data_IF_106469202539
#
_entry.id   IF_106469202539
#
_cell.length_a   1.000
_cell.length_b   1.000
_cell.length_c   1.000
_cell.angle_alpha   90.00
_cell.angle_beta   90.00
_cell.angle_gamma   90.00
#
_symmetry.space_group_name_H-M   'P 1'
#
loop_
_entity.id
_entity.type
_entity.pdbx_description
1 polymer ?
#
# COMPACT_ATOMS: atom_id res chain seq x y z
N UNK A 1 -22.60 30.84 7.84
CA UNK A 1 -21.59 29.68 7.47
C UNK A 1 -21.75 29.34 6.16
N UNK A 2 -20.52 30.09 5.19
CA UNK A 2 -20.68 29.73 3.72
C UNK A 2 -20.78 28.46 3.02
N UNK A 3 -21.31 27.89 2.21
CA UNK A 3 -21.74 26.66 1.68
C UNK A 3 -20.31 26.23 1.26
N UNK A 4 -18.94 26.67 1.20
CA UNK A 4 -17.69 26.16 1.01
C UNK A 4 -17.05 25.85 2.20
N UNK A 5 -17.81 26.33 3.86
CA UNK A 5 -17.09 25.83 4.65
C UNK A 5 -17.92 24.35 5.18
N UNK A 6 -19.38 24.29 4.85
CA UNK A 6 -20.02 23.13 5.18
C UNK A 6 -19.39 21.96 4.25
N UNK A 7 -18.74 22.57 2.85
CA UNK A 7 -18.37 21.53 2.03
C UNK A 7 -17.17 20.65 2.47
N UNK A 8 -16.08 21.84 3.01
CA UNK A 8 -14.75 21.09 3.61
C UNK A 8 -15.23 20.18 4.84
N UNK A 9 -15.76 20.59 5.77
CA UNK A 9 -16.29 20.17 7.31
C UNK A 9 -16.60 18.85 6.91
N UNK A 10 -17.87 18.47 5.72
CA UNK A 10 -18.03 17.21 5.02
C UNK A 10 -17.13 16.25 4.42
N UNK A 11 -16.43 17.09 3.35
CA UNK A 11 -14.98 15.77 3.19
C UNK A 11 -14.51 15.46 4.17
N UNK A 12 -13.76 16.25 5.38
CA UNK A 12 -13.45 16.19 6.70
C UNK A 12 -13.70 14.85 7.31
N UNK A 13 -14.69 14.93 7.35
CA UNK A 13 -15.83 13.46 8.44
C UNK A 13 -15.64 12.73 7.07
N UNK A 14 -16.15 12.47 6.40
CA UNK A 14 -16.04 11.59 5.08
C UNK A 14 -14.18 10.60 5.56
N UNK A 15 -13.60 11.61 4.99
CA UNK A 15 -12.29 11.35 5.15
C UNK A 15 -12.00 10.55 6.40
N UNK A 16 -12.17 11.28 7.56
CA UNK A 16 -11.68 10.24 8.77
C UNK A 16 -12.26 9.25 8.86
N UNK A 17 -13.93 8.87 8.98
CA UNK A 17 -14.56 7.74 8.88
C UNK A 17 -13.81 6.95 7.55
N UNK A 18 -13.24 6.88 6.66
CA UNK A 18 -12.22 6.19 5.92
C UNK A 18 -11.36 5.85 6.17
N UNK A 19 -10.96 6.48 6.76
CA UNK A 19 -8.99 6.13 7.27
C UNK A 19 -9.11 5.20 8.50
N UNK A 20 -9.96 5.23 9.26
CA UNK A 20 -10.70 4.63 10.71
C UNK A 20 -10.85 3.16 10.25
N UNK A 21 -11.66 2.93 8.73
CA UNK A 21 -12.30 1.92 8.57
C UNK A 21 -11.22 1.13 7.77
N UNK A 22 -10.38 1.93 6.95
CA UNK A 22 -9.21 1.13 6.22
C UNK A 22 -8.09 0.52 8.37
N UNK A 23 -7.46 1.63 9.30
CA UNK A 23 -7.31 0.97 10.27
C UNK A 23 -7.64 0.00 10.81
N UNK A 24 -8.98 -0.03 11.62
CA UNK A 24 -9.88 -0.95 12.15
C UNK A 24 -9.77 -2.09 10.95
N UNK A 25 -10.23 -2.31 9.85
CA UNK A 25 -10.40 -3.23 8.99
C UNK A 25 -8.56 -4.19 8.23
N UNK A 26 -7.73 -3.45 8.72
CA UNK A 26 -6.82 -4.03 8.90
C UNK A 26 -6.30 -4.85 9.43
N UNK A 27 -6.89 -4.61 10.84
CA UNK A 27 -6.59 -5.95 12.08
C UNK A 27 -7.83 -6.40 12.34
N UNK A 28 -8.90 -6.15 11.87
CA UNK A 28 -9.93 -7.14 12.24
C UNK A 28 -11.19 -6.91 11.09
N UNK A 29 -10.71 -8.06 10.22
CA UNK A 29 -12.32 -7.76 8.96
C UNK A 29 -13.22 -7.60 9.34
N UNK A 30 -13.76 -8.52 10.43
CA UNK A 30 -15.28 -8.61 10.87
C UNK A 30 -15.82 -7.49 11.67
N UNK A 31 -14.98 -6.62 11.83
CA UNK A 31 -15.05 -5.48 12.61
C UNK A 31 -16.41 -4.54 11.80
N UNK A 32 -17.59 -4.34 12.62
CA UNK A 32 -19.14 -3.75 12.47
C UNK A 32 -18.90 -2.36 12.16
N UNK A 33 -19.99 -1.67 11.31
CA UNK A 33 -19.59 -0.02 11.56
C UNK A 33 -19.92 0.94 12.60
N UNK A 34 -20.62 0.52 13.78
CA UNK A 34 -20.78 0.42 14.88
C UNK A 34 -19.20 1.20 15.72
N UNK A 35 -18.19 -0.03 15.34
CA UNK A 35 -16.71 0.00 15.93
C UNK A 35 -15.94 0.98 15.05
N UNK A 36 -16.14 1.20 13.59
CA UNK A 36 -15.37 2.17 12.62
C UNK A 36 -16.19 3.91 13.40
N UNK A 37 -17.55 3.64 13.43
CA UNK A 37 -18.07 4.77 14.15
C UNK A 37 -16.85 5.64 15.31
N UNK A 38 -16.94 4.41 16.07
CA UNK A 38 -16.15 4.96 17.18
C UNK A 38 -14.98 4.65 17.16
N UNK A 39 -13.83 4.46 16.12
CA UNK A 39 -12.61 4.44 15.93
C UNK A 39 -12.45 5.60 14.91
N UNK A 40 -13.87 6.22 14.38
CA UNK A 40 -13.45 7.56 13.82
C UNK A 40 -14.17 8.64 14.48
N UNK A 41 -14.53 8.60 15.93
CA UNK A 41 -14.46 9.71 16.93
C UNK A 41 -15.85 10.52 16.44
N UNK A 42 -16.89 9.41 15.41
CA UNK A 42 -18.29 9.76 14.71
C UNK A 42 -19.59 9.04 15.28
N UNK A 43 -20.58 9.68 15.73
CA UNK A 43 -21.92 9.13 15.80
C UNK A 43 -22.27 7.89 14.87
N UNK A 44 -22.81 7.38 15.18
CA UNK A 44 -23.55 5.63 14.46
C UNK A 44 -24.30 6.69 13.30
N UNK A 45 -25.67 7.58 13.70
CA UNK A 45 -26.23 8.23 12.44
C UNK A 45 -25.19 8.85 11.98
N UNK A 46 -24.39 9.62 12.14
CA UNK A 46 -23.74 10.38 11.18
C UNK A 46 -22.75 9.06 9.82
N UNK A 47 -22.29 8.45 10.73
CA UNK A 47 -21.57 7.44 9.59
C UNK A 47 -22.49 6.42 8.87
N UNK A 48 -24.26 6.62 9.21
CA UNK A 48 -25.12 5.81 8.22
C UNK A 48 -25.27 6.79 7.66
N UNK A 49 -25.09 8.21 7.76
CA UNK A 49 -25.71 9.20 6.69
C UNK A 49 -24.80 9.40 5.32
N UNK A 50 -23.28 8.68 5.97
CA UNK A 50 -22.33 8.78 4.50
C UNK A 50 -22.13 7.82 4.01
N UNK A 51 -22.20 6.74 5.01
CA UNK A 51 -21.94 5.44 4.34
C UNK A 51 -23.43 4.50 4.98
N UNK A 52 -24.37 4.35 4.15
CA UNK A 52 -25.82 3.69 4.73
C UNK A 52 -25.20 2.24 4.65
N UNK A 53 -24.33 1.70 3.92
CA UNK A 53 -24.22 -0.05 3.46
C UNK A 53 -22.94 0.17 3.62
N UNK A 54 -22.62 -1.21 4.29
CA UNK A 54 -20.98 -1.26 4.95
C UNK A 54 -20.05 -2.03 3.32
N UNK A 55 -20.65 -2.25 2.06
CA UNK A 55 -20.13 -2.05 0.60
C UNK A 55 -19.36 -0.52 0.34
N UNK A 56 -20.71 0.14 0.00
CA UNK A 56 -20.03 1.49 0.26
C UNK A 56 -19.04 2.10 0.65
N UNK A 57 -19.10 1.89 2.02
CA UNK A 57 -17.78 2.78 2.84
C UNK A 57 -16.53 1.54 3.01
N UNK A 58 -16.58 0.05 2.47
CA UNK A 58 -15.75 -0.96 2.12
C UNK A 58 -14.75 -0.25 0.70
N UNK A 59 -15.42 -0.22 -0.51
CA UNK A 59 -15.47 0.59 -1.82
C UNK A 59 -14.39 1.75 -1.39
N UNK A 60 -14.99 2.63 -0.95
CA UNK A 60 -14.43 4.28 -0.12
C UNK A 60 -13.01 3.75 0.67
N UNK A 61 -12.85 2.72 1.35
CA UNK A 61 -11.69 2.65 2.02
C UNK A 61 -10.58 2.54 1.27
N UNK A 62 -11.51 1.11 0.40
CA UNK A 62 -10.13 0.35 -0.89
C UNK A 62 -9.60 1.33 -1.61
N UNK A 63 -10.39 2.21 -2.02
CA UNK A 63 -9.92 3.48 -2.96
C UNK A 63 -8.85 4.60 -2.64
N UNK A 64 -9.20 4.94 -0.96
CA UNK A 64 -8.56 5.55 -0.16
C UNK A 64 -7.00 4.77 0.54
N UNK A 65 -7.07 3.49 0.41
CA UNK A 65 -5.67 2.63 0.74
C UNK A 65 -5.14 3.02 -0.52
N UNK A 66 -5.69 2.08 -1.72
CA UNK A 66 -4.51 2.52 -3.07
C UNK A 66 -4.06 3.73 -3.39
N UNK A 67 -4.64 4.79 -3.12
CA UNK A 67 -4.17 6.23 -3.28
C UNK A 67 -3.38 6.70 -2.36
N UNK A 68 -3.02 6.31 -0.79
CA UNK A 68 -2.08 6.20 0.17
C UNK A 68 -0.99 5.33 -0.19
N UNK A 69 -1.39 4.35 -1.00
CA UNK A 69 0.00 3.57 -1.37
C UNK A 69 0.66 4.30 -2.23
N UNK A 70 0.20 4.71 -3.25
CA UNK A 70 0.45 5.38 -4.89
C UNK A 70 0.80 6.33 -4.00
N UNK A 71 0.67 7.11 -3.24
CA UNK A 71 1.08 8.24 -2.69
C UNK A 71 2.46 8.43 -2.18
N UNK A 72 2.64 7.19 -1.42
CA UNK A 72 3.62 6.89 -0.61
C UNK A 72 5.30 6.62 -1.52
N UNK A 73 4.52 5.85 -2.45
CA UNK A 73 5.05 5.54 -3.80
C UNK A 73 5.64 6.40 -4.28
N UNK A 74 5.16 7.17 -4.84
CA UNK A 74 4.94 8.69 -5.61
C UNK A 74 6.04 9.37 -4.66
N UNK A 75 6.14 9.53 -3.47
CA UNK A 75 7.18 10.55 -2.56
C UNK A 75 8.20 10.08 -2.43
N UNK A 76 8.68 8.45 -2.33
CA UNK A 76 9.66 7.95 -2.25
C UNK A 76 10.12 8.04 -3.77
N UNK A 77 10.15 8.86 -4.97
CA UNK A 77 10.43 9.46 -5.69
C UNK A 77 11.63 7.81 -6.56
N UNK A 78 10.76 7.20 -7.01
CA UNK A 78 11.46 6.11 -7.31
C UNK A 78 12.69 6.12 -8.82
N UNK A 79 11.70 6.92 -9.43
CA UNK A 79 12.60 7.24 -10.63
C UNK A 79 14.05 7.92 -10.41
N UNK A 80 14.35 8.48 -9.41
CA UNK A 80 15.22 9.07 -9.12
C UNK A 80 16.47 8.51 -8.00
N UNK A 81 17.94 8.64 -8.31
CA UNK A 81 18.91 8.34 -7.54
C UNK A 81 19.41 6.70 -8.04
N UNK A 82 20.21 6.40 -7.73
CA UNK A 82 20.50 4.79 -7.48
C UNK A 82 19.73 4.10 -7.29
N UNK A 83 19.53 2.57 -7.99
CA UNK A 83 18.67 2.22 -7.98
C UNK A 83 18.33 1.44 -6.52
N UNK A 84 19.55 0.76 -5.96
CA UNK A 84 19.04 0.25 -4.68
C UNK A 84 19.13 1.28 -3.54
N UNK A 85 19.41 2.90 -3.64
CA UNK A 85 18.57 3.87 -2.98
C UNK A 85 16.93 4.13 -3.26
N UNK A 86 16.89 3.86 -4.32
CA UNK A 86 15.35 3.88 -4.72
C UNK A 86 14.33 3.04 -3.95
N UNK A 87 15.03 2.05 -4.09
CA UNK A 87 14.04 0.42 -3.49
C UNK A 87 14.20 0.81 -2.14
N UNK A 88 15.19 1.18 -1.39
CA UNK A 88 15.08 1.63 0.33
C UNK A 88 14.26 2.56 0.13
N UNK A 89 13.55 3.44 -0.49
CA UNK A 89 12.85 4.79 -0.39
C UNK A 89 11.58 4.21 -0.15
N UNK A 90 11.39 2.97 -1.31
CA UNK A 90 9.97 2.40 -1.04
C UNK A 90 9.96 1.73 -0.45
N UNK A 91 11.18 1.17 -0.07
CA UNK A 91 10.37 0.09 1.58
C UNK A 91 10.20 0.71 2.66
N UNK A 92 10.81 2.01 2.53
CA UNK A 92 10.22 3.14 4.21
C UNK A 92 9.34 3.40 3.68
N UNK A 93 8.82 3.59 2.30
CA UNK A 93 7.25 4.21 1.93
C UNK A 93 6.28 3.35 2.25
N UNK A 94 6.26 2.12 2.10
CA UNK A 94 5.72 1.04 2.47
C UNK A 94 5.52 0.17 3.75
N UNK A 95 6.80 0.52 4.48
CA UNK A 95 6.17 0.32 6.11
C UNK A 95 5.64 2.27 6.38
N UNK A 96 5.48 3.17 6.13
CA UNK A 96 4.41 3.83 6.60
C UNK A 96 3.10 3.46 5.97
N UNK A 97 3.09 2.93 5.18
CA UNK A 97 1.65 2.57 4.55
C UNK A 97 1.35 1.24 4.80
N UNK A 98 1.92 0.86 6.19
CA UNK A 98 1.62 -0.49 6.38
C UNK A 98 0.03 -0.90 6.62
N UNK A 99 -0.54 0.20 7.26
CA UNK A 99 -2.02 -0.13 7.53
C UNK A 99 -2.95 -0.25 6.04
N UNK A 100 -2.46 0.37 5.72
CA UNK A 100 -3.06 0.46 3.59
C UNK A 100 -2.96 -0.99 3.04
N UNK A 101 -1.50 -1.54 3.71
CA UNK A 101 -1.51 -2.17 2.70
C UNK A 101 -1.94 -4.17 3.26
N UNK A 102 -1.57 -4.09 4.62
CA UNK A 102 -2.20 -4.67 5.20
C UNK A 102 -4.09 -4.90 5.06
N UNK A 103 -4.49 -3.73 4.90
CA UNK A 103 -6.20 -4.21 4.47
C UNK A 103 -6.10 -4.43 2.96
N UNK A 104 -5.59 -3.90 2.44
CA UNK A 104 -5.91 -4.24 1.23
C UNK A 104 -5.46 -5.88 0.67
N UNK A 105 -4.02 -6.76 0.69
CA UNK A 105 -3.60 -7.32 0.69
C UNK A 105 -4.41 -8.91 1.53
N UNK A 106 -4.72 -8.31 2.80
CA UNK A 106 -6.03 -9.59 3.39
C UNK A 106 -7.15 -9.97 2.75
N UNK A 107 -7.36 -9.20 1.76
CA UNK A 107 -8.61 -9.36 1.02
C UNK A 107 -8.21 -9.00 -0.32
N UNK A 108 -7.83 -9.79 -1.50
CA UNK A 108 -7.21 -9.54 -2.77
C UNK A 108 -8.99 -9.02 -3.56
N UNK A 109 -10.04 -9.69 -3.13
CA UNK A 109 -11.12 -9.52 -4.47
C UNK A 109 -11.96 -8.22 -4.26
N UNK A 110 -11.20 -7.48 -3.02
CA UNK A 110 -11.25 -5.61 -2.59
C UNK A 110 -10.83 -5.05 -4.15
N UNK A 111 -9.88 -5.37 -4.33
CA UNK A 111 -9.01 -4.70 -5.83
C UNK A 111 -9.65 -4.99 -6.66
N UNK A 112 -10.23 -6.16 -7.35
CA UNK A 112 -10.56 -6.54 -8.41
C UNK A 112 -12.01 -5.92 -8.87
N UNK A 113 -12.53 -5.38 -7.57
CA UNK A 113 -14.00 -4.80 -7.42
C UNK A 113 -13.50 -3.02 -7.94
N UNK A 114 -12.46 -2.58 -7.61
CA UNK A 114 -12.04 -1.13 -7.57
C UNK A 114 -11.09 -1.02 -8.65
N UNK A 115 -10.43 -2.16 -9.10
CA UNK A 115 -8.81 -1.34 -9.73
C UNK A 115 -9.88 -1.84 -11.08
N UNK A 116 -10.10 -1.54 -12.30
CA UNK A 116 -11.10 -2.45 -13.43
C UNK A 116 -9.41 -3.15 -13.64
N UNK A 117 -10.33 -4.69 -14.39
CA UNK A 117 -9.09 -5.22 -14.85
C UNK A 117 -8.95 -4.72 -16.23
N UNK A 118 -7.10 -4.41 -16.29
CA UNK A 118 -6.76 -4.10 -17.21
C UNK A 118 -7.46 -4.53 -18.73
N UNK A 119 -7.84 -3.74 -19.52
CA UNK A 119 -8.11 -4.44 -21.26
C UNK A 119 -7.53 -4.97 -22.05
N UNK A 120 -7.37 -5.88 -22.84
CA UNK A 120 -6.09 -6.78 -23.51
C UNK A 120 -5.33 -5.61 -24.31
N UNK A 121 -5.91 -4.50 -24.58
CA UNK A 121 -5.89 -3.55 -25.70
C UNK A 121 -5.31 -1.64 -25.08
N UNK A 122 -5.34 -2.01 -23.86
CA UNK A 122 -5.20 -0.64 -23.21
C UNK A 122 -3.73 -0.89 -22.70
N UNK A 123 -2.74 0.37 -22.77
CA UNK A 123 -1.53 0.24 -21.93
C UNK A 123 -1.61 -0.03 -20.60
N UNK A 124 -0.55 -0.69 -20.38
CA UNK A 124 -0.41 -1.30 -18.65
C UNK A 124 -0.39 0.17 -18.53
N UNK A 125 -0.95 0.25 -16.72
CA UNK A 125 -0.75 1.44 -15.78
C UNK A 125 0.42 1.23 -16.01
N UNK A 126 1.38 2.90 -16.08
CA UNK A 126 2.87 3.10 -15.47
C UNK A 126 2.91 2.65 -14.07
N UNK A 127 3.88 1.56 -14.25
CA UNK A 127 3.97 1.23 -12.58
C UNK A 127 5.59 1.68 -12.20
N UNK A 128 5.46 2.41 -11.42
CA UNK A 128 6.91 3.09 -10.70
C UNK A 128 7.94 1.99 -10.42
N UNK A 129 7.48 1.56 -9.48
CA UNK A 129 8.01 0.50 -8.53
C UNK A 129 8.77 -0.82 -9.90
N UNK A 130 8.16 -1.37 -11.00
CA UNK A 130 8.22 -1.90 -12.32
C UNK A 130 9.23 -1.39 -12.70
N UNK A 131 8.93 0.09 -13.16
CA UNK A 131 10.47 1.19 -13.93
C UNK A 131 11.53 0.84 -13.05
N UNK A 132 11.24 1.41 -11.71
CA UNK A 132 12.52 1.15 -10.93
C UNK A 132 13.68 0.30 -11.41
N UNK A 133 12.52 -1.50 -11.04
CA UNK A 133 13.57 -2.22 -11.17
C UNK A 133 14.11 -2.80 -12.28
N UNK A 134 12.83 -2.05 -13.30
CA UNK A 134 14.19 -2.42 -14.84
C UNK A 134 15.61 -1.98 -15.30
N UNK A 135 14.99 -0.15 -14.51
CA UNK A 135 16.44 0.26 -14.41
C UNK A 135 16.92 0.17 -13.75
N UNK A 136 17.02 -0.59 -12.52
CA UNK A 136 18.19 -1.30 -11.80
C UNK A 136 18.90 -2.54 -13.02
N UNK A 137 18.14 -3.72 -13.04
CA UNK A 137 18.37 -4.80 -14.25
C UNK A 137 19.11 -3.81 -14.99
N UNK A 138 19.01 -2.83 -16.01
CA UNK A 138 19.60 -2.17 -16.88
C UNK A 138 20.93 -1.57 -16.97
N UNK A 139 20.92 -1.47 -15.78
CA UNK A 139 22.47 -0.63 -14.92
C UNK A 139 23.24 -1.83 -14.60
N UNK A 140 22.93 -3.18 -14.04
CA UNK A 140 23.58 -4.37 -13.44
C UNK A 140 23.59 -4.21 -11.93
N UNK A 141 22.38 -3.66 -11.37
CA UNK A 141 22.15 -3.57 -10.07
C UNK A 141 21.56 -4.57 -9.59
N UNK A 142 20.29 -4.97 -10.50
CA UNK A 142 19.25 -5.61 -10.11
C UNK A 142 19.96 -7.11 -11.10
N UNK A 143 19.03 -8.26 -9.91
CA UNK A 143 19.52 -9.50 -11.28
C UNK A 143 17.92 -9.50 -12.44
N UNK A 144 18.90 -9.49 -13.89
CA UNK A 144 18.23 -9.41 -14.96
C UNK A 144 17.85 -11.06 -15.51
N UNK A 145 18.18 -11.49 -14.33
CA UNK A 145 17.63 -13.26 -14.64
C UNK A 145 16.05 -13.55 -14.14
N UNK A 146 15.65 -12.73 -13.52
CA UNK A 146 14.30 -12.63 -13.20
C UNK A 146 13.47 -11.67 -13.83
N UNK A 147 12.27 -12.00 -13.80
CA UNK A 147 11.17 -10.58 -14.58
C UNK A 147 11.04 -9.48 -13.19
N UNK A 148 11.08 -8.14 -13.99
CA UNK A 148 10.74 -7.01 -12.67
C UNK A 148 9.36 -7.27 -12.10
N UNK A 149 8.42 -8.50 -12.63
CA UNK A 149 7.31 -8.72 -11.92
C UNK A 149 7.62 -9.25 -10.92
N UNK A 150 8.41 -10.17 -10.79
CA UNK A 150 8.57 -11.18 -9.68
C UNK A 150 9.48 -10.72 -8.69
N UNK A 151 10.40 -9.92 -9.12
CA UNK A 151 10.92 -8.98 -8.06
C UNK A 151 9.86 -7.78 -7.21
N UNK A 152 8.74 -7.49 -7.94
CA UNK A 152 7.78 -6.49 -7.44
C UNK A 152 7.04 -7.29 -6.55
N UNK A 153 6.44 -8.82 -7.41
CA UNK A 153 5.75 -9.77 -6.08
C UNK A 153 6.48 -10.08 -4.65
N UNK A 154 7.89 -10.20 -4.64
CA UNK A 154 8.62 -10.75 -3.33
C UNK A 154 8.81 -9.73 -2.76
N UNK A 155 9.16 -8.51 -3.48
CA UNK A 155 9.01 -6.67 -2.56
C UNK A 155 7.16 -6.62 -1.73
N UNK A 156 6.46 -7.36 -2.23
CA UNK A 156 4.98 -7.09 -1.65
C UNK A 156 4.89 -8.06 -0.94
N UNK A 157 5.70 -9.01 -0.76
CA UNK A 157 5.15 -10.59 -0.33
C UNK A 157 6.15 -10.45 1.26
N UNK A 158 6.98 -10.04 0.36
CA UNK A 158 8.44 -9.91 2.05
C UNK A 158 7.84 -8.61 2.63
N UNK A 159 7.59 -7.58 2.57
CA UNK A 159 6.77 -6.45 3.18
C UNK A 159 5.19 -7.05 4.06
N UNK A 160 4.41 -7.50 3.06
CA UNK A 160 3.53 -8.02 3.86
C UNK A 160 4.19 -9.11 5.06
N UNK A 161 4.40 -9.84 4.80
CA UNK A 161 4.91 -10.54 6.01
C UNK A 161 5.79 -9.98 7.24
N UNK A 162 6.06 -8.92 6.90
CA UNK A 162 6.98 -8.33 8.01
C UNK A 162 5.93 -7.78 8.39
N UNK A 163 5.13 -6.85 7.67
CA UNK A 163 3.86 -6.33 8.72
C UNK A 163 3.24 -7.76 9.63
N UNK A 164 2.74 -8.65 9.02
CA UNK A 164 2.33 -9.40 10.24
C UNK A 164 2.95 -10.02 11.02
N UNK A 165 3.96 -9.93 11.05
CA UNK A 165 4.90 -10.14 11.93
C UNK A 165 5.16 -8.85 13.14
N UNK A 166 4.92 -7.69 12.87
CA UNK A 166 4.88 -6.63 13.49
C UNK A 166 2.97 -6.69 14.38
N UNK A 167 2.29 -6.88 13.61
CA UNK A 167 0.74 -7.33 14.30
C UNK A 167 0.95 -8.39 15.34
N UNK A 168 1.77 -9.43 15.61
CA UNK A 168 1.74 -10.70 15.99
C UNK A 168 2.85 -10.38 17.13
N UNK A 169 3.57 -9.29 17.57
CA UNK A 169 4.33 -8.63 18.02
C UNK A 169 6.22 -9.95 17.85
N UNK A 170 6.25 -10.32 16.72
CA UNK A 170 7.50 -10.45 17.05
C UNK A 170 8.45 -9.78 16.10
N UNK A 171 7.87 -8.96 15.23
CA UNK A 171 9.31 -7.88 14.98
C UNK A 171 8.60 -6.64 15.26
N UNK A 172 9.64 -5.60 15.84
CA UNK A 172 9.53 -4.42 16.17
C UNK A 172 9.08 -3.33 14.64
N UNK A 173 8.21 -2.37 14.47
CA UNK A 173 8.01 -1.74 14.09
C UNK A 173 8.80 -0.86 13.53
N UNK A 174 9.79 -0.39 13.88
CA UNK A 174 11.19 -0.05 13.98
C UNK A 174 11.83 -0.47 12.62
N UNK A 175 12.21 -2.29 12.98
CA UNK A 175 13.02 -2.97 12.38
C UNK A 175 12.33 -3.47 10.92
N UNK A 176 11.20 -2.83 10.49
CA UNK A 176 10.65 -3.32 9.03
C UNK A 176 11.63 -2.68 7.81
N UNK A 177 11.41 -1.79 7.76
CA UNK A 177 12.09 -1.28 6.42
C UNK A 177 13.58 -1.98 6.37
N UNK A 178 14.54 -2.17 7.60
CA UNK A 178 15.84 -2.65 7.57
C UNK A 178 15.80 -4.20 7.15
N UNK A 179 14.35 -4.78 7.90
CA UNK A 179 14.78 -6.27 7.69
C UNK A 179 13.84 -6.48 6.04
N UNK A 180 13.51 -5.81 5.87
CA UNK A 180 12.81 -5.97 3.74
C UNK A 180 13.87 -5.46 3.05
N UNK A 181 14.51 -4.63 3.52
CA UNK A 181 15.52 -4.18 2.52
C UNK A 181 16.52 -5.02 2.31
N UNK A 182 17.12 -5.57 4.00
CA UNK A 182 18.33 -6.61 3.56
C UNK A 182 17.58 -7.84 3.19
N UNK A 183 16.43 -8.70 3.53
CA UNK A 183 16.44 -9.63 2.85
C UNK A 183 16.14 -9.42 0.87
N UNK A 184 15.78 -8.08 0.52
CA UNK A 184 15.62 -7.96 -1.05
C UNK A 184 16.79 -7.80 -1.21
N UNK A 185 17.87 -7.41 -0.71
CA UNK A 185 19.57 -6.57 -1.22
C UNK A 185 19.95 -8.14 -1.24
N UNK A 186 19.71 -9.09 -0.50
CA UNK A 186 20.66 -10.78 -0.66
C UNK A 186 19.85 -11.05 -1.48
N UNK A 187 18.22 -11.14 -2.12
CA UNK A 187 17.53 -11.71 -3.05
C UNK A 187 17.68 -11.49 -4.78
N UNK A 188 17.71 -10.01 -4.72
CA UNK A 188 17.51 -9.82 -5.85
C UNK A 188 18.59 -8.49 -6.80
N UNK A 189 19.48 -8.82 -5.70
CA UNK A 189 20.93 -7.96 -6.15
C UNK A 189 21.66 -8.98 -7.35
N UNK A 190 22.23 -8.48 -8.55
CA UNK A 190 23.03 -8.83 -9.50
C UNK A 190 24.29 -9.30 -8.94
N UNK A 191 25.00 -10.83 -8.85
CA UNK A 191 25.89 -11.65 -8.32
C UNK A 191 27.19 -10.88 -8.90
N UNK A 192 27.87 -9.83 -8.26
CA UNK A 192 29.44 -9.93 -8.82
C UNK A 192 29.45 -11.39 -9.71
N UNK A 193 29.92 -11.08 -10.59
CA UNK A 193 29.87 -12.14 -12.08
C UNK A 193 31.22 -13.24 -11.49
N UNK A 194 31.11 -14.13 -11.17
CA UNK A 194 31.71 -15.59 -11.21
C UNK A 194 32.47 -16.07 -12.56
N UNK A 195 33.46 -16.09 -12.98
CA UNK A 195 33.71 -16.58 -14.19
C UNK A 195 32.77 -17.70 -14.43
N UNK A 196 32.79 -17.48 -15.94
CA UNK A 196 31.94 -18.92 -16.35
C UNK A 196 32.52 -19.99 -16.57
#
# INVERSE_FOLDING_TARGET
MSAKQASSARNRTERAIVTAAVRVWAGDRSATLPQIAEAAEVGRTTLHRYFPERDGLLRAATEHALEGIGGAIAEAEPDKGHPLEAMRRVVAALASASEAIMFVFGDQSLVRDVVPTAEPDLPTPHDPVIELIRRGQAQGVFDDQLSAEWIQQVLWGVSYTAFEQVEQGVLAKFDVATTVTRTLEQGITAKAGGPA
#
